data_IF_132343237933
#
_entry.id   IF_132343237933
#
_cell.length_a   1.000
_cell.length_b   1.000
_cell.length_c   1.000
_cell.angle_alpha   90.00
_cell.angle_beta   90.00
_cell.angle_gamma   90.00
#
_symmetry.space_group_name_H-M   'P 1'
#
loop_
_entity.id
_entity.type
_entity.pdbx_description
1 polymer ?
#
# COMPACT_ATOMS: atom_id res chain seq x y z
N UNK A 1 -0.48 15.17 -3.74
CA UNK A 1 -0.21 15.49 -5.67
C UNK A 1 -1.65 14.89 -5.88
N UNK A 2 -2.77 15.53 -7.01
CA UNK A 2 -3.80 14.73 -7.70
C UNK A 2 -3.28 14.44 -8.95
N UNK A 3 -3.35 13.15 -8.90
CA UNK A 3 -3.21 12.44 -9.84
C UNK A 3 -4.23 12.64 -11.03
N UNK A 4 -4.10 13.60 -12.07
CA UNK A 4 -5.18 13.42 -13.38
C UNK A 4 -5.50 12.17 -14.02
N UNK A 5 -6.79 12.33 -14.38
CA UNK A 5 -6.85 10.61 -15.61
C UNK A 5 -6.75 9.24 -14.86
N UNK A 6 -6.79 9.28 -13.79
CA UNK A 6 -7.23 7.96 -12.72
C UNK A 6 -8.42 7.38 -13.43
N UNK A 7 -7.90 6.24 -14.03
CA UNK A 7 -9.47 5.16 -14.29
C UNK A 7 -9.97 4.86 -13.51
N UNK A 8 -9.52 4.51 -12.82
CA UNK A 8 -10.51 4.09 -11.00
C UNK A 8 -11.70 4.69 -10.63
N UNK A 9 -10.61 6.10 -10.36
CA UNK A 9 -11.90 7.28 -10.28
C UNK A 9 -12.61 7.96 -10.94
N UNK A 10 -12.51 7.88 -12.31
CA UNK A 10 -13.38 8.09 -13.55
C UNK A 10 -14.66 6.58 -13.46
N UNK A 11 -14.31 5.69 -13.12
CA UNK A 11 -15.27 4.81 -13.25
C UNK A 11 -15.69 4.74 -12.08
N UNK A 12 -15.44 4.76 -10.87
CA UNK A 12 -16.21 5.65 -9.39
C UNK A 12 -17.01 6.25 -9.54
N UNK A 13 -17.19 7.46 -10.52
CA UNK A 13 -17.83 8.52 -10.31
C UNK A 13 -19.14 8.17 -11.58
N UNK A 14 -18.88 7.74 -12.62
CA UNK A 14 -19.33 6.75 -13.81
C UNK A 14 -20.68 5.88 -12.48
N UNK A 15 -19.86 5.14 -12.06
CA UNK A 15 -20.87 4.08 -11.20
C UNK A 15 -21.71 5.18 -10.51
N UNK A 16 -21.39 6.01 -9.91
CA UNK A 16 -21.80 6.86 -8.62
C UNK A 16 -23.42 7.23 -9.54
N UNK A 17 -23.29 8.26 -10.65
CA UNK A 17 -24.49 8.57 -11.71
C UNK A 17 -25.03 7.37 -11.80
N UNK A 18 -24.80 6.24 -12.81
CA UNK A 18 -25.57 5.28 -13.38
C UNK A 18 -26.34 4.55 -11.95
N UNK A 19 -25.31 3.48 -11.13
CA UNK A 19 -25.94 2.92 -10.01
C UNK A 19 -27.03 3.10 -9.16
N UNK A 20 -26.61 4.53 -8.60
CA UNK A 20 -27.01 5.45 -7.54
C UNK A 20 -27.72 6.31 -7.98
N UNK A 21 -27.62 7.41 -8.70
CA UNK A 21 -28.68 8.44 -8.93
C UNK A 21 -29.85 7.88 -9.99
N UNK A 22 -29.31 7.05 -11.24
CA UNK A 22 -30.48 6.73 -12.04
C UNK A 22 -30.95 5.08 -11.74
N UNK A 23 -30.00 4.55 -10.60
CA UNK A 23 -30.52 3.18 -10.30
C UNK A 23 -30.70 1.95 -11.11
N UNK A 24 -29.32 2.42 -11.86
CA UNK A 24 -29.12 1.05 -13.16
C UNK A 24 -28.36 -0.31 -12.67
N UNK A 25 -29.52 -0.98 -13.15
CA UNK A 25 -28.91 -2.57 -12.63
C UNK A 25 -29.02 -3.67 -14.06
N UNK A 26 -28.08 -3.84 -14.56
CA UNK A 26 -28.21 -4.52 -15.69
C UNK A 26 -28.43 -6.46 -15.54
N UNK A 27 -29.88 -6.59 -15.81
CA UNK A 27 -30.30 -8.13 -15.98
C UNK A 27 -29.89 -9.26 -17.19
N UNK A 28 -30.19 -9.90 -16.74
CA UNK A 28 -29.89 -10.95 -17.91
C UNK A 28 -30.98 -10.93 -19.21
N UNK A 29 -32.48 -10.59 -18.66
CA UNK A 29 -33.42 -10.22 -20.37
C UNK A 29 -33.74 -9.04 -19.69
N UNK A 30 -33.11 -7.93 -19.11
CA UNK A 30 -33.70 -6.74 -18.64
C UNK A 30 -32.81 -5.39 -17.92
N UNK A 31 -33.22 -4.48 -18.07
CA UNK A 31 -32.48 -3.38 -17.29
C UNK A 31 -33.49 -2.57 -16.53
N UNK A 32 -32.96 -2.48 -15.29
CA UNK A 32 -34.00 -2.71 -13.93
C UNK A 32 -33.24 -1.21 -13.27
N UNK A 33 -34.34 -0.19 -13.01
CA UNK A 33 -34.35 0.96 -12.45
C UNK A 33 -34.59 1.00 -10.86
N UNK A 34 -33.37 0.95 -9.91
CA UNK A 34 -33.75 1.42 -8.54
C UNK A 34 -32.61 2.61 -8.20
N UNK A 35 -33.65 3.66 -8.39
CA UNK A 35 -33.04 4.86 -8.48
C UNK A 35 -32.85 5.12 -6.32
N UNK A 36 -31.85 6.52 -6.42
CA UNK A 36 -31.41 6.62 -4.61
C UNK A 36 -31.64 8.23 -5.01
N UNK A 37 -32.43 8.36 -5.15
CA UNK A 37 -32.34 10.39 -5.06
C UNK A 37 -32.96 10.74 -3.80
N UNK A 38 -32.21 11.43 -3.01
CA UNK A 38 -32.29 12.09 -1.89
C UNK A 38 -33.36 13.99 -2.50
N UNK A 39 -34.14 13.84 -1.57
CA UNK A 39 -34.65 15.51 -1.47
C UNK A 39 -33.74 16.76 -1.97
N UNK A 40 -32.71 16.75 -1.90
CA UNK A 40 -31.53 17.94 -2.06
C UNK A 40 -31.80 17.53 -3.28
N UNK A 41 -31.60 16.88 -4.27
CA UNK A 41 -31.52 16.09 -5.53
C UNK A 41 -32.77 16.37 -6.49
N UNK A 42 -34.40 16.78 -6.02
CA UNK A 42 -35.09 16.66 -6.74
C UNK A 42 -35.60 17.24 -8.11
N UNK A 43 -34.27 17.96 -8.57
CA UNK A 43 -34.33 18.79 -10.02
C UNK A 43 -34.33 17.35 -11.22
N UNK A 44 -34.88 17.73 -12.13
CA UNK A 44 -34.68 16.52 -13.46
C UNK A 44 -33.97 16.20 -13.67
N UNK A 45 -33.09 15.16 -14.17
CA UNK A 45 -32.16 14.57 -14.76
C UNK A 45 -31.92 14.07 -16.16
N UNK A 46 -30.97 14.22 -16.70
CA UNK A 46 -31.24 13.15 -18.46
C UNK A 46 -30.07 12.39 -18.42
N UNK A 47 -29.93 11.65 -19.10
CA UNK A 47 -28.66 10.95 -19.61
C UNK A 47 -28.76 10.24 -20.77
N UNK A 48 -28.66 11.41 -21.88
CA UNK A 48 -28.92 11.15 -23.20
C UNK A 48 -28.03 10.20 -23.87
N UNK A 49 -28.32 9.35 -25.10
CA UNK A 49 -27.34 8.49 -25.38
C UNK A 49 -26.49 7.40 -25.06
N UNK A 50 -27.73 6.41 -23.67
CA UNK A 50 -27.34 5.66 -23.09
C UNK A 50 -27.42 4.23 -23.47
N UNK A 51 -25.66 3.72 -24.03
CA UNK A 51 -26.40 2.52 -24.77
C UNK A 51 -26.85 1.39 -24.05
N UNK A 52 -27.49 0.61 -24.48
CA UNK A 52 -28.23 -0.90 -23.93
C UNK A 52 -28.43 -1.80 -25.20
N UNK A 53 -27.07 -3.04 -25.09
CA UNK A 53 -27.23 -3.51 -25.86
C UNK A 53 -27.49 -2.63 -27.44
N UNK A 54 -28.73 -3.43 -28.25
CA UNK A 54 -29.11 -2.91 -29.59
C UNK A 54 -29.74 -1.63 -29.67
N UNK A 55 -30.22 -0.69 -28.43
CA UNK A 55 -30.75 0.62 -27.87
C UNK A 55 -29.95 1.41 -27.68
N UNK A 56 -30.31 2.74 -27.88
CA UNK A 56 -30.07 3.77 -27.22
C UNK A 56 -31.16 4.26 -26.83
N UNK A 57 -30.90 4.43 -25.04
CA UNK A 57 -32.06 5.22 -24.52
C UNK A 57 -31.81 6.17 -24.30
N UNK A 58 -32.53 7.32 -24.53
CA UNK A 58 -33.02 8.99 -23.93
C UNK A 58 -33.73 9.18 -22.50
N UNK A 59 -32.99 9.03 -21.14
CA UNK A 59 -33.32 8.40 -20.24
C UNK A 59 -33.78 10.00 -19.29
N UNK A 60 -35.17 10.18 -19.23
CA UNK A 60 -35.13 11.76 -18.12
C UNK A 60 -35.90 10.96 -16.52
N UNK A 61 -35.49 11.46 -15.59
CA UNK A 61 -35.61 11.38 -14.19
C UNK A 61 -36.75 13.01 -13.73
N UNK A 62 -37.51 12.49 -12.87
CA UNK A 62 -38.19 13.85 -12.77
C UNK A 62 -38.40 13.16 -11.42
N UNK A 63 -38.20 14.60 -10.41
CA UNK A 63 -38.43 14.26 -8.83
C UNK A 63 -37.48 13.57 -8.18
N UNK A 64 -37.62 12.79 -6.56
CA UNK A 64 -37.06 12.23 -5.65
C UNK A 64 -37.91 11.45 -5.06
N UNK A 65 -36.82 10.53 -3.94
CA UNK A 65 -37.56 9.18 -3.65
C UNK A 65 -37.72 7.80 -4.38
N UNK A 66 -38.94 6.61 -4.47
CA UNK A 66 -38.63 5.51 -5.18
C UNK A 66 -39.47 5.60 -6.54
N UNK A 67 -39.33 4.86 -7.68
CA UNK A 67 -39.87 4.95 -8.91
C UNK A 67 -41.49 4.64 -8.27
N UNK A 68 -42.25 6.05 -9.13
CA UNK A 68 -43.99 5.66 -8.93
C UNK A 68 -44.01 4.99 -10.19
N UNK A 69 -43.32 5.22 -11.59
CA UNK A 69 -43.90 4.48 -12.29
C UNK A 69 -42.74 4.85 -13.59
N UNK A 70 -42.98 4.09 -14.70
CA UNK A 70 -41.96 4.13 -16.14
C UNK A 70 -42.27 4.15 -17.44
N UNK A 71 -42.00 5.18 -18.07
CA UNK A 71 -42.79 5.15 -19.74
C UNK A 71 -41.10 4.76 -20.45
N UNK A 72 -41.58 3.46 -21.40
CA UNK A 72 -40.91 3.63 -22.72
C UNK A 72 -41.83 3.85 -23.47
N UNK A 73 -41.25 5.09 -24.48
CA UNK A 73 -41.67 5.86 -25.22
C UNK A 73 -43.40 5.55 -25.26
N UNK A 74 -43.68 6.57 -23.82
CA UNK A 74 -45.46 6.95 -23.50
C UNK A 74 -46.27 6.18 -23.45
N UNK A 75 -45.17 4.81 -23.21
CA UNK A 75 -46.19 3.21 -23.07
C UNK A 75 -45.72 2.96 -21.18
N UNK A 76 -46.33 2.48 -20.16
CA UNK A 76 -46.31 2.32 -19.32
C UNK A 76 -45.70 0.75 -19.33
N UNK A 77 -44.38 0.79 -18.38
CA UNK A 77 -43.51 -0.09 -18.21
C UNK A 77 -43.53 -1.41 -17.14
N UNK A 78 -44.08 -2.47 -16.64
CA UNK A 78 -44.24 -3.12 -15.58
C UNK A 78 -43.01 -3.01 -15.17
N UNK A 79 -43.08 -3.08 -13.94
CA UNK A 79 -41.79 -3.63 -12.96
C UNK A 79 -40.87 -2.63 -13.03
N UNK A 80 -40.53 -1.73 -13.57
CA UNK A 80 -39.78 -1.03 -13.47
C UNK A 80 -38.70 -1.63 -14.57
N UNK A 81 -38.63 -1.99 -15.51
CA UNK A 81 -37.73 -3.28 -16.29
C UNK A 81 -37.99 -2.75 -17.84
N UNK A 82 -36.84 -2.30 -18.89
CA UNK A 82 -36.35 -2.21 -19.75
C UNK A 82 -36.50 -3.41 -20.78
N UNK A 83 -37.08 -3.69 -21.75
CA UNK A 83 -36.49 -5.44 -21.81
C UNK A 83 -35.28 -5.59 -22.69
N UNK A 84 -34.70 -6.73 -22.73
CA UNK A 84 -33.50 -6.50 -23.42
C UNK A 84 -33.50 -6.37 -24.93
N UNK A 85 -34.80 -7.05 -25.63
CA UNK A 85 -34.84 -7.11 -27.06
C UNK A 85 -34.85 -5.62 -27.65
N UNK A 86 -34.85 -4.58 -27.19
CA UNK A 86 -34.74 -3.08 -27.77
C UNK A 86 -34.12 -2.82 -28.71
N UNK A 87 -34.31 -2.68 -29.65
CA UNK A 87 -33.16 -1.89 -30.82
C UNK A 87 -33.95 -0.59 -31.67
N UNK A 88 -32.53 0.07 -31.23
CA UNK A 88 -32.85 1.32 -32.11
C UNK A 88 -33.08 2.68 -30.96
N UNK A 89 -33.31 3.98 -31.31
CA UNK A 89 -33.30 5.03 -30.16
C UNK A 89 -35.10 4.83 -29.69
N UNK A 90 -34.71 5.14 -28.21
CA UNK A 90 -36.12 4.80 -27.51
C UNK A 90 -35.62 6.03 -25.97
N UNK A 91 -36.94 6.29 -26.19
CA UNK A 91 -37.19 7.29 -24.66
C UNK A 91 -37.56 6.85 -23.25
N UNK A 92 -37.13 7.12 -22.12
CA UNK A 92 -37.35 6.76 -20.72
C UNK A 92 -37.47 7.55 -19.93
N UNK A 93 -39.07 7.60 -19.84
CA UNK A 93 -39.49 8.85 -18.97
C UNK A 93 -39.29 7.85 -17.46
N UNK A 94 -38.39 8.42 -16.66
CA UNK A 94 -39.02 7.86 -14.98
C UNK A 94 -39.74 9.17 -14.20
N UNK A 95 -40.79 8.79 -13.51
CA UNK A 95 -41.33 9.44 -12.30
C UNK A 95 -40.91 8.69 -11.28
N UNK A 96 -40.68 9.72 -10.31
CA UNK A 96 -40.57 9.54 -8.87
C UNK A 96 -41.69 10.12 -7.87
N UNK A 97 -41.68 8.91 -6.75
CA UNK A 97 -42.87 9.86 -5.66
C UNK A 97 -43.00 10.66 -4.91
N UNK A 98 -41.88 11.77 -4.87
CA UNK A 98 -41.73 12.56 -4.01
C UNK A 98 -41.84 12.77 -2.52
N UNK A 99 -41.83 11.52 -1.98
CA UNK A 99 -41.52 10.66 -1.17
C UNK A 99 -40.28 10.94 -0.34
N UNK A 100 -39.53 11.29 0.96
CA UNK A 100 -38.32 10.75 1.55
C UNK A 100 -38.21 9.41 1.75
N UNK A 101 -37.27 9.16 1.26
CA UNK A 101 -36.76 7.76 1.96
C UNK A 101 -36.96 7.91 3.53
N UNK A 102 -37.60 6.70 4.11
CA UNK A 102 -37.34 6.37 5.74
C UNK A 102 -36.06 6.35 5.88
N UNK A 103 -35.91 7.70 7.68
CA UNK A 103 -34.86 7.33 8.09
C UNK A 103 -34.56 6.21 8.78
N UNK A 104 -34.38 4.85 8.19
CA UNK A 104 -34.22 3.87 8.43
C UNK A 104 -32.68 3.71 8.31
N UNK A 105 -32.43 3.49 9.57
CA UNK A 105 -30.70 3.12 9.75
C UNK A 105 -29.34 3.30 9.21
N UNK A 106 -29.28 4.56 9.21
CA UNK A 106 -28.04 5.24 8.92
C UNK A 106 -27.35 4.14 10.09
N UNK A 107 -25.97 3.08 9.36
CA UNK A 107 -25.41 2.29 10.55
C UNK A 107 -23.97 3.19 10.45
N UNK A 108 -24.39 3.90 11.78
CA UNK A 108 -22.65 4.82 12.29
C UNK A 108 -22.22 3.50 13.04
N UNK A 109 -21.08 3.29 11.97
CA UNK A 109 -19.81 2.77 12.89
C UNK A 109 -19.22 3.69 13.72
N UNK A 110 -18.54 3.11 14.51
CA UNK A 110 -17.17 4.10 15.56
C UNK A 110 -16.18 4.26 14.55
N UNK A 111 -15.71 5.17 14.39
CA UNK A 111 -14.42 5.47 13.92
C UNK A 111 -13.31 5.19 15.18
N UNK A 112 -13.11 3.93 15.41
CA UNK A 112 -12.21 3.69 16.40
C UNK A 112 -10.73 4.19 16.14
N UNK A 113 -9.55 4.52 16.30
CA UNK A 113 -8.28 4.35 15.72
C UNK A 113 -7.34 3.54 16.36
N UNK A 114 -7.16 2.32 15.34
CA UNK A 114 -6.40 1.45 15.64
C UNK A 114 -4.73 1.98 16.62
N UNK A 115 -3.95 1.02 17.49
CA UNK A 115 -3.31 1.55 17.97
C UNK A 115 -1.89 1.58 17.33
N UNK A 116 -0.75 2.84 18.13
CA UNK A 116 0.55 2.68 17.39
C UNK A 116 0.82 1.37 16.85
N UNK A 117 1.99 1.31 15.85
CA UNK A 117 3.29 0.35 15.49
C UNK A 117 3.72 0.25 16.71
N UNK A 118 4.14 -0.88 17.18
CA UNK A 118 5.07 -0.79 17.72
C UNK A 118 6.63 -0.77 17.83
N UNK A 119 7.40 -0.55 18.14
CA UNK A 119 8.84 -0.76 17.53
C UNK A 119 9.60 -2.06 18.26
N UNK A 120 9.81 -3.06 17.34
CA UNK A 120 10.60 -4.33 17.92
C UNK A 120 12.02 -3.97 17.64
N UNK A 121 13.01 -4.78 18.87
CA UNK A 121 14.36 -4.82 19.33
C UNK A 121 14.80 -6.51 19.05
N UNK A 122 16.38 -6.44 19.46
CA UNK A 122 16.72 -8.12 19.82
C UNK A 122 17.95 -7.07 20.25
N UNK A 123 17.81 -7.98 21.65
CA UNK A 123 19.42 -8.14 22.14
C UNK A 123 19.55 -9.24 23.03
N UNK A 124 20.98 -10.24 22.92
CA UNK A 124 21.28 -10.74 23.47
C UNK A 124 20.33 -11.88 24.13
N UNK A 125 19.81 -12.60 22.76
CA UNK A 125 18.53 -13.47 22.91
C UNK A 125 17.41 -12.98 23.27
N UNK A 126 16.88 -11.76 23.81
CA UNK A 126 15.48 -11.32 23.74
C UNK A 126 15.42 -9.98 22.72
N UNK A 127 13.76 -10.44 22.88
CA UNK A 127 12.98 -9.71 21.88
C UNK A 127 12.84 -8.56 22.55
N UNK A 128 12.10 -7.62 22.48
CA UNK A 128 11.29 -6.48 22.81
C UNK A 128 10.81 -5.36 22.21
N UNK A 129 9.72 -4.93 22.89
CA UNK A 129 8.88 -4.00 21.85
C UNK A 129 8.37 -2.67 22.73
N UNK A 130 8.09 -1.61 22.21
CA UNK A 130 7.93 -0.18 22.74
C UNK A 130 6.29 -0.43 23.31
N UNK A 131 5.88 -0.44 24.54
CA UNK A 131 4.64 0.13 25.10
C UNK A 131 3.96 1.27 24.19
N UNK A 132 2.79 0.54 23.75
CA UNK A 132 1.65 1.78 23.15
C UNK A 132 0.76 2.09 24.23
N UNK A 133 -0.06 3.57 23.59
CA UNK A 133 -0.80 3.91 24.83
C UNK A 133 -2.22 3.27 24.60
N UNK A 134 -2.52 2.80 23.72
CA UNK A 134 -4.03 1.82 23.41
C UNK A 134 -3.99 0.66 23.83
N UNK A 135 -2.96 -0.23 23.81
CA UNK A 135 -2.65 -1.29 23.33
C UNK A 135 -2.56 -1.87 25.08
N UNK A 136 -3.66 -3.43 24.85
CA UNK A 136 -3.64 -3.84 26.10
C UNK A 136 -3.20 -5.64 26.20
N UNK A 137 -2.81 -5.94 25.15
CA UNK A 137 -1.98 -6.70 24.47
C UNK A 137 -0.80 -6.86 23.37
N UNK A 138 0.16 -7.54 22.48
CA UNK A 138 0.36 -7.68 21.30
C UNK A 138 1.08 -9.43 20.92
N UNK A 139 0.47 -9.35 19.42
CA UNK A 139 0.55 -10.49 18.77
C UNK A 139 2.52 -10.46 18.08
N UNK A 140 3.05 -11.49 18.68
CA UNK A 140 4.62 -11.57 18.04
C UNK A 140 3.95 -12.51 16.95
N UNK A 141 4.68 -12.41 15.92
CA UNK A 141 4.92 -12.85 14.39
C UNK A 141 6.23 -13.44 14.19
N UNK A 142 6.21 -15.04 13.89
CA UNK A 142 7.84 -15.25 13.61
C UNK A 142 7.48 -16.22 11.88
N UNK A 143 8.10 -15.25 10.97
CA UNK A 143 7.82 -15.51 9.46
C UNK A 143 6.38 -15.56 9.21
N UNK A 144 6.02 -14.47 9.33
CA UNK A 144 4.89 -13.81 9.11
C UNK A 144 3.50 -14.82 9.80
N UNK A 145 4.30 -16.29 10.54
CA UNK A 145 2.89 -16.59 11.46
C UNK A 145 2.78 -16.23 12.71
N UNK A 146 1.40 -16.31 13.54
CA UNK A 146 1.33 -15.79 14.87
C UNK A 146 2.16 -16.91 16.09
N UNK A 147 2.93 -16.84 16.39
CA UNK A 147 4.18 -17.18 17.85
C UNK A 147 3.10 -17.31 19.06
N UNK A 148 2.69 -16.05 19.35
CA UNK A 148 2.41 -15.87 20.55
C UNK A 148 1.17 -14.78 20.56
N UNK A 149 0.52 -14.50 21.85
CA UNK A 149 -0.27 -13.00 22.27
C UNK A 149 -0.05 -13.26 23.39
N UNK A 150 0.47 -12.00 23.91
CA UNK A 150 0.94 -11.33 25.52
C UNK A 150 0.60 -10.34 25.91
N UNK A 151 0.47 -9.69 26.96
CA UNK A 151 0.33 -8.45 27.74
C UNK A 151 1.83 -8.46 27.97
N UNK A 152 3.00 -9.05 27.60
CA UNK A 152 4.43 -8.20 28.23
C UNK A 152 4.79 -7.83 26.99
N UNK A 153 6.20 -6.76 27.62
CA UNK A 153 6.50 -6.32 26.42
C UNK A 153 8.20 -6.91 25.70
N UNK A 154 8.47 -7.61 26.10
CA UNK A 154 9.36 -8.60 25.84
C UNK A 154 9.28 -10.41 25.91
N UNK A 155 10.12 -11.23 24.97
CA UNK A 155 10.24 -12.57 24.85
C UNK A 155 11.81 -13.11 24.81
N UNK A 156 11.80 -13.86 25.33
CA UNK A 156 13.14 -14.41 25.13
C UNK A 156 13.04 -15.42 23.94
N UNK A 157 13.87 -15.37 23.43
CA UNK A 157 13.93 -16.50 21.97
C UNK A 157 15.01 -16.72 22.04
N UNK A 158 14.85 -18.56 21.82
CA UNK A 158 16.42 -19.07 21.78
C UNK A 158 16.83 -19.20 20.24
N UNK A 159 17.89 -18.71 20.03
CA UNK A 159 18.64 -19.01 18.78
C UNK A 159 18.67 -20.17 18.11
N UNK A 160 17.39 -19.78 17.00
CA UNK A 160 17.53 -20.65 16.28
C UNK A 160 18.26 -21.50 15.46
N UNK A 161 18.20 -22.87 14.69
CA UNK A 161 19.23 -23.33 13.73
C UNK A 161 18.76 -22.68 12.07
N UNK A 162 17.75 -21.63 11.79
CA UNK A 162 17.14 -21.53 10.94
C UNK A 162 17.09 -19.62 11.02
N UNK A 163 17.17 -19.11 9.81
CA UNK A 163 16.91 -17.57 9.90
C UNK A 163 15.28 -17.75 10.53
N UNK A 164 14.94 -16.40 11.41
CA UNK A 164 13.78 -16.25 11.64
C UNK A 164 13.58 -14.54 11.51
N UNK A 165 12.18 -14.35 11.10
CA UNK A 165 12.33 -12.83 10.61
C UNK A 165 10.92 -12.72 11.91
N UNK A 166 10.98 -11.72 12.87
CA UNK A 166 10.05 -11.30 13.71
C UNK A 166 9.18 -10.11 13.63
N UNK A 167 7.62 -9.81 14.11
CA UNK A 167 7.46 -8.68 13.93
C UNK A 167 6.35 -8.36 15.06
N UNK A 168 5.50 -7.81 15.23
CA UNK A 168 5.05 -7.27 16.71
C UNK A 168 3.98 -6.20 16.27
N UNK A 169 2.39 -7.11 16.80
CA UNK A 169 1.10 -5.77 16.45
C UNK A 169 0.69 -5.54 17.59
N UNK A 170 0.11 -4.39 17.89
CA UNK A 170 -0.23 -3.91 19.09
C UNK A 170 -2.01 -4.59 18.68
N UNK A 171 -2.78 -4.72 20.23
CA UNK A 171 -4.30 -4.87 20.20
C UNK A 171 -4.59 -4.12 21.10
N UNK A 172 -5.64 -3.86 20.93
CA UNK A 172 -6.00 -2.59 22.15
C UNK A 172 -7.57 -3.56 22.71
N UNK A 173 -7.73 -3.16 23.83
CA UNK A 173 -9.39 -4.04 24.49
C UNK A 173 -10.52 -4.43 23.26
N UNK A 174 -10.50 -3.46 22.54
CA UNK A 174 -11.59 -3.70 21.65
C UNK A 174 -11.07 -4.65 20.21
N UNK A 175 -10.05 -5.24 20.21
CA UNK A 175 -9.31 -5.82 18.90
C UNK A 175 -9.28 -5.63 18.07
N UNK A 176 -8.83 -4.03 17.78
CA UNK A 176 -8.40 -3.48 16.57
C UNK A 176 -6.89 -3.82 17.41
N UNK A 177 -6.23 -4.30 15.71
CA UNK A 177 -4.96 -4.24 15.56
C UNK A 177 -4.13 -2.93 14.95
N UNK A 178 -2.88 -3.01 15.48
CA UNK A 178 -2.07 -2.11 14.34
C UNK A 178 -1.46 -2.64 13.02
N UNK A 179 -0.57 -1.79 12.69
CA UNK A 179 0.06 -2.26 11.22
C UNK A 179 1.18 -3.10 12.34
N UNK A 180 1.72 -3.90 11.23
CA UNK A 180 2.70 -4.84 12.21
C UNK A 180 4.13 -4.09 12.20
N UNK A 181 5.25 -4.65 13.07
CA UNK A 181 6.46 -3.61 13.02
C UNK A 181 7.12 -4.18 11.95
N UNK A 182 8.18 -3.08 12.08
CA UNK A 182 9.27 -3.46 10.37
C UNK A 182 9.80 -4.80 11.33
N UNK A 183 9.96 -5.67 10.03
CA UNK A 183 10.02 -7.05 10.12
C UNK A 183 11.84 -6.84 10.76
N UNK A 184 11.86 -7.71 11.88
CA UNK A 184 13.20 -7.81 12.71
C UNK A 184 14.39 -9.14 12.37
N UNK A 185 15.18 -9.27 11.77
CA UNK A 185 15.85 -10.66 11.22
C UNK A 185 16.49 -10.71 12.59
N UNK A 186 16.38 -11.57 13.25
CA UNK A 186 17.21 -12.80 13.68
C UNK A 186 17.94 -13.90 13.24
N UNK A 187 19.39 -13.48 12.74
CA UNK A 187 20.04 -14.73 12.29
C UNK A 187 20.37 -15.58 13.09
N UNK A 188 20.55 -16.81 12.52
CA UNK A 188 21.39 -18.46 13.29
C UNK A 188 22.47 -18.37 13.37
N UNK A 189 22.95 -17.58 11.87
CA UNK A 189 24.47 -17.70 11.73
C UNK A 189 24.97 -16.55 11.37
N UNK A 190 26.48 -15.88 11.51
CA UNK A 190 27.24 -14.93 11.54
C UNK A 190 26.52 -13.87 10.03
N UNK A 191 25.54 -13.31 9.95
CA UNK A 191 25.46 -12.47 9.03
C UNK A 191 26.83 -11.50 8.19
N UNK A 192 26.55 -11.50 6.69
CA UNK A 192 27.98 -11.06 6.25
C UNK A 192 27.38 -9.32 5.80
N UNK A 193 28.22 -8.59 6.41
CA UNK A 193 28.08 -6.85 5.94
C UNK A 193 29.21 -6.39 5.54
N UNK A 194 28.93 -6.02 4.51
CA UNK A 194 29.80 -5.15 3.00
C UNK A 194 29.42 -3.73 3.27
N UNK A 195 30.53 -2.82 4.24
CA UNK A 195 30.20 -1.72 3.71
C UNK A 195 30.23 -1.00 2.74
N UNK A 196 29.16 0.12 2.42
CA UNK A 196 29.37 0.75 0.95
C UNK A 196 30.52 2.29 0.81
N UNK A 197 31.13 2.29 1.90
CA UNK A 197 32.02 2.97 2.06
C UNK A 197 31.88 4.81 2.51
N UNK A 198 32.58 5.84 2.51
CA UNK A 198 32.79 6.83 2.51
C UNK A 198 32.97 8.10 1.83
N UNK A 199 31.18 8.89 1.66
CA UNK A 199 30.95 9.74 0.55
C UNK A 199 31.12 10.86 1.13
N UNK A 200 32.48 11.47 0.77
CA UNK A 200 32.90 12.27 1.48
C UNK A 200 32.18 14.42 0.63
N UNK A 201 31.36 13.45 -0.48
CA UNK A 201 30.42 14.76 -1.08
C UNK A 201 29.21 15.09 -0.76
N UNK A 202 28.81 14.50 0.51
CA UNK A 202 27.47 13.83 0.75
C UNK A 202 27.05 15.06 1.60
N UNK A 203 25.84 15.86 1.24
CA UNK A 203 24.89 16.55 1.26
C UNK A 203 24.27 16.86 2.86
N UNK A 204 24.29 16.06 3.31
CA UNK A 204 23.35 15.58 4.73
C UNK A 204 25.00 15.87 5.57
N UNK A 205 25.02 16.44 6.33
CA UNK A 205 25.45 16.54 7.12
C UNK A 205 25.44 16.22 8.96
N UNK A 206 26.15 15.86 9.70
CA UNK A 206 26.04 15.63 11.22
C UNK A 206 25.65 14.33 11.24
N UNK A 207 25.48 13.16 9.90
CA UNK A 207 24.82 12.02 10.60
C UNK A 207 25.50 11.39 11.68
N UNK A 208 24.67 10.47 12.78
CA UNK A 208 25.31 9.35 13.55
C UNK A 208 24.79 8.45 13.56
N UNK A 209 25.70 6.98 13.95
CA UNK A 209 25.57 6.26 14.11
C UNK A 209 25.40 4.59 13.00
N UNK A 210 26.12 5.71 11.72
CA UNK A 210 26.57 4.97 10.81
C UNK A 210 27.46 3.63 11.01
N UNK A 211 28.13 2.60 10.50
CA UNK A 211 28.88 1.64 10.69
C UNK A 211 30.38 2.01 10.16
N UNK A 212 31.42 1.28 10.01
CA UNK A 212 32.46 1.69 9.10
C UNK A 212 33.06 2.84 9.17
N UNK A 213 33.67 3.46 7.71
CA UNK A 213 34.30 4.44 7.82
C UNK A 213 32.96 5.89 7.31
N UNK A 214 31.98 5.59 6.82
CA UNK A 214 30.80 6.39 6.33
C UNK A 214 29.74 5.82 5.63
N UNK A 215 29.03 6.25 5.30
CA UNK A 215 27.77 5.98 4.25
C UNK A 215 28.04 6.77 2.55
N UNK A 216 27.11 6.35 2.02
CA UNK A 216 26.73 6.80 0.74
C UNK A 216 25.54 7.50 0.60
N UNK A 217 25.17 8.47 0.01
CA UNK A 217 24.50 9.52 -0.28
C UNK A 217 23.74 9.30 -1.52
N UNK A 218 22.60 8.59 -1.75
CA UNK A 218 22.06 8.35 -3.08
C UNK A 218 20.68 9.54 -3.64
N UNK A 219 21.22 10.24 -4.43
CA UNK A 219 19.64 10.65 -4.98
C UNK A 219 19.48 10.71 -6.51
N UNK A 220 18.68 10.85 -7.47
CA UNK A 220 18.75 11.36 -8.73
C UNK A 220 19.68 11.49 -9.44
N UNK A 221 20.26 12.46 -8.86
CA UNK A 221 21.75 13.30 -9.61
C UNK A 221 22.75 12.73 -8.85
N UNK A 222 22.87 12.19 -7.97
CA UNK A 222 24.03 11.55 -7.11
C UNK A 222 24.11 10.27 -6.82
N UNK A 223 25.58 9.44 -6.97
CA UNK A 223 25.82 8.09 -6.82
C UNK A 223 24.44 6.90 -7.67
N UNK A 224 24.28 7.40 -8.83
CA UNK A 224 22.92 6.55 -9.88
C UNK A 224 23.18 4.91 -9.61
N UNK A 225 24.68 5.04 -9.31
CA UNK A 225 24.58 3.49 -9.47
C UNK A 225 26.01 3.54 -8.23
N UNK A 226 25.66 2.43 -7.35
CA UNK A 226 26.60 2.02 -6.21
C UNK A 226 27.23 0.43 -6.62
N UNK A 227 28.09 0.09 -6.85
CA UNK A 227 28.60 -0.91 -7.15
C UNK A 227 29.27 -1.14 -6.19
N UNK A 228 29.10 -2.75 -5.68
CA UNK A 228 29.82 -2.93 -4.51
C UNK A 228 30.67 -4.94 -5.09
N UNK A 229 31.72 -4.80 -5.08
CA UNK A 229 32.38 -6.65 -4.96
C UNK A 229 32.21 -7.35 -3.81
N UNK A 230 31.98 -8.06 -3.92
CA UNK A 230 32.11 -9.01 -2.68
C UNK A 230 32.75 -10.33 -3.18
N UNK A 231 32.99 -11.11 -1.92
CA UNK A 231 33.48 -12.79 -2.14
C UNK A 231 32.99 -13.41 -1.07
N UNK A 232 31.66 -14.37 -1.35
CA UNK A 232 31.54 -15.52 -0.58
C UNK A 232 32.09 -16.56 -0.33
N UNK A 233 32.72 -17.15 0.70
CA UNK A 233 33.46 -18.56 1.29
C UNK A 233 32.61 -19.49 0.73
N UNK A 234 31.70 -19.27 1.54
CA UNK A 234 30.05 -20.66 1.41
C UNK A 234 29.02 -20.09 0.15
N UNK A 235 28.45 -20.86 -0.83
CA UNK A 235 27.42 -20.04 -1.34
C UNK A 235 26.01 -20.87 -0.41
N UNK A 236 24.66 -20.73 -0.84
CA UNK A 236 23.83 -20.46 -0.48
C UNK A 236 22.58 -19.36 -0.53
N UNK A 237 21.19 -19.65 0.03
CA UNK A 237 20.44 -19.05 -0.07
C UNK A 237 20.31 -17.65 1.08
N UNK A 238 20.51 -16.52 0.17
CA UNK A 238 20.44 -15.47 1.32
C UNK A 238 19.45 -13.93 1.34
N UNK A 239 19.15 -14.10 2.58
CA UNK A 239 17.81 -12.66 2.50
C UNK A 239 19.39 -11.49 2.50
N UNK A 240 18.90 -10.20 1.24
CA UNK A 240 19.86 -9.36 1.14
C UNK A 240 19.00 -8.12 1.15
N UNK A 241 19.58 -7.33 2.19
CA UNK A 241 18.65 -5.92 2.39
C UNK A 241 20.06 -4.73 2.69
N UNK A 242 19.48 -3.90 2.69
CA UNK A 242 20.72 -2.74 3.05
C UNK A 242 20.05 -1.66 3.99
N UNK A 243 20.93 -1.54 5.19
CA UNK A 243 20.78 -0.31 6.19
C UNK A 243 21.19 0.94 5.71
N UNK A 244 19.81 1.69 6.01
CA UNK A 244 19.88 2.77 5.66
C UNK A 244 19.27 3.98 6.51
N UNK A 245 19.15 5.57 6.02
CA UNK A 245 18.69 6.31 6.24
C UNK A 245 17.83 7.27 5.68
N UNK A 246 16.82 7.58 5.75
CA UNK A 246 16.17 8.70 5.17
C UNK A 246 15.10 9.68 5.94
N UNK A 247 16.02 10.85 6.05
CA UNK A 247 15.73 11.65 6.46
C UNK A 247 14.44 12.99 5.77
N UNK A 248 13.73 12.46 5.13
CA UNK A 248 13.08 13.33 3.80
C UNK A 248 11.67 13.75 4.56
N UNK A 249 11.21 13.05 5.43
CA UNK A 249 9.86 13.86 6.30
C UNK A 249 9.34 12.22 6.75
N UNK A 250 8.10 12.72 7.35
CA UNK A 250 7.33 11.27 8.09
C UNK A 250 6.89 10.33 6.54
N UNK A 251 6.95 9.05 7.17
CA UNK A 251 6.27 7.86 6.87
C UNK A 251 5.25 8.21 6.18
N UNK A 252 4.41 7.91 5.18
CA UNK A 252 3.21 8.27 4.42
C UNK A 252 2.73 9.04 3.91
N UNK A 253 4.27 10.36 4.51
CA UNK A 253 3.93 11.65 3.40
C UNK A 253 4.40 12.06 2.25
N UNK A 254 3.66 12.87 1.67
CA UNK A 254 5.29 13.18 0.12
C UNK A 254 5.75 12.54 -0.36
N UNK A 255 5.19 11.33 -0.79
CA UNK A 255 5.89 9.94 -1.62
C UNK A 255 8.04 10.45 -1.94
N UNK A 256 8.43 10.32 -0.66
CA UNK A 256 9.50 10.81 -0.79
C UNK A 256 10.82 9.96 -0.47
N UNK A 257 10.08 8.37 -0.63
CA UNK A 257 11.41 7.20 -0.44
C UNK A 257 12.14 7.23 -1.80
N UNK A 258 13.08 6.48 -1.30
CA UNK A 258 14.52 6.45 -2.40
C UNK A 258 13.99 4.61 -2.96
N UNK A 259 14.27 4.39 -4.41
CA UNK A 259 14.03 3.75 -4.68
C UNK A 259 15.05 3.38 -5.74
N UNK A 260 15.34 1.85 -6.11
CA UNK A 260 16.87 1.43 -6.73
C UNK A 260 16.52 0.08 -7.03
N UNK A 261 17.46 -0.18 -8.32
CA UNK A 261 17.15 -1.90 -8.85
C UNK A 261 18.37 -2.39 -8.37
N UNK A 262 18.15 -3.78 -7.66
CA UNK A 262 19.52 -4.76 -6.98
C UNK A 262 19.74 -5.21 -8.40
N UNK A 263 20.71 -5.46 -8.80
CA UNK A 263 21.55 -6.09 -9.59
C UNK A 263 22.43 -7.38 -9.01
N UNK A 264 22.57 -8.22 -9.46
CA UNK A 264 23.89 -9.35 -8.83
C UNK A 264 24.44 -9.81 -9.91
N UNK A 265 25.53 -9.56 -10.74
CA UNK A 265 26.08 -10.28 -11.40
C UNK A 265 25.44 -9.36 -13.00
N UNK A 266 25.43 -8.31 -12.86
CA UNK A 266 24.54 -8.02 -13.95
C UNK A 266 22.80 -8.40 -14.21
N UNK A 267 22.69 -9.45 -13.34
CA UNK A 267 20.94 -9.89 -13.59
C UNK A 267 20.23 -9.01 -12.42
N UNK A 268 19.13 -8.59 -12.83
CA UNK A 268 17.92 -7.57 -12.37
C UNK A 268 17.63 -8.67 -11.14
N UNK A 269 17.56 -8.18 -9.72
CA UNK A 269 16.99 -8.95 -9.09
C UNK A 269 15.36 -8.48 -8.76
N UNK A 270 16.09 -7.58 -8.30
CA UNK A 270 13.98 -7.16 -7.50
C UNK A 270 14.43 -5.27 -7.33
N UNK A 271 13.13 -4.57 -7.28
CA UNK A 271 13.44 -3.43 -6.38
C UNK A 271 13.79 -3.48 -5.30
N UNK A 272 14.36 -2.35 -4.66
CA UNK A 272 15.10 -1.93 -3.35
C UNK A 272 14.12 -0.49 -2.67
N UNK A 273 13.52 -0.77 -1.91
CA UNK A 273 13.03 0.51 -1.56
C UNK A 273 13.33 1.00 0.27
N UNK A 274 13.68 2.37 -0.05
CA UNK A 274 13.86 2.96 1.37
C UNK A 274 13.07 3.81 1.55
N UNK A 275 11.81 3.79 2.32
CA UNK A 275 11.06 4.50 3.13
C UNK A 275 11.58 5.40 3.68
N UNK A 276 10.75 6.46 3.75
CA UNK A 276 11.31 7.84 4.86
C UNK A 276 11.11 7.50 6.25
N UNK A 277 12.10 7.81 7.23
CA UNK A 277 11.81 7.64 8.57
C UNK A 277 11.88 8.51 9.59
N UNK A 278 11.15 9.81 9.04
CA UNK A 278 11.36 10.82 9.81
C UNK A 278 11.78 12.08 9.23
N UNK A 279 10.52 13.27 9.70
CA UNK A 279 11.39 14.48 8.96
C UNK A 279 12.82 14.76 9.41
N UNK A 280 13.93 15.39 9.01
CA UNK A 280 14.92 15.64 9.11
C UNK A 280 16.20 14.17 9.86
N UNK A 281 15.29 13.10 10.29
CA UNK A 281 15.79 11.79 10.84
C UNK A 281 16.88 11.31 10.29
N UNK A 282 17.90 11.73 9.67
CA UNK A 282 19.03 11.38 8.81
C UNK A 282 19.65 10.12 9.61
N UNK A 283 19.24 9.95 11.34
CA UNK A 283 20.50 9.30 11.90
C UNK A 283 19.48 8.36 12.34
N UNK A 284 18.37 8.04 11.95
CA UNK A 284 17.51 6.79 12.38
C UNK A 284 17.12 5.79 11.34
N UNK A 285 18.95 4.66 11.31
CA UNK A 285 19.40 3.74 10.50
C UNK A 285 17.85 2.77 10.55
N UNK A 286 17.72 2.11 9.81
CA UNK A 286 16.69 0.77 9.54
C UNK A 286 17.37 0.38 8.02
N UNK A 287 16.37 -1.64 7.91
CA UNK A 287 16.36 -1.89 6.99
C UNK A 287 15.64 -1.97 5.33
N UNK A 288 15.98 -1.79 4.66
CA UNK A 288 15.06 -2.14 3.40
C UNK A 288 14.23 -3.02 3.37
N UNK A 289 13.59 -3.49 2.01
CA UNK A 289 13.17 -4.78 1.66
C UNK A 289 14.31 -5.67 1.77
N UNK A 290 14.01 -7.06 2.19
CA UNK A 290 15.69 -8.30 1.99
C UNK A 290 15.04 -9.15 0.76
N UNK A 291 15.13 -9.44 -0.35
CA UNK A 291 14.55 -10.17 -1.33
C UNK A 291 15.69 -11.18 -1.01
N UNK A 292 14.96 -12.47 -1.85
CA UNK A 292 15.99 -13.94 -1.15
C UNK A 292 16.78 -14.20 -2.53
N UNK A 293 17.67 -14.73 -2.19
CA UNK A 293 18.11 -14.63 -3.83
C UNK A 293 19.58 -15.73 -3.22
N UNK A 294 19.85 -16.75 -4.53
CA UNK A 294 21.05 -17.81 -4.42
C UNK A 294 22.59 -17.18 -5.01
N UNK A 295 23.10 -17.41 -4.12
CA UNK A 295 24.76 -16.91 -4.27
C UNK A 295 25.71 -17.89 -4.79
N UNK A 296 26.46 -18.04 -5.57
CA UNK A 296 27.13 -19.40 -5.54
C UNK A 296 28.47 -18.88 -4.81
N UNK A 297 29.49 -19.84 -4.51
CA UNK A 297 30.97 -19.48 -3.73
C UNK A 297 31.47 -18.75 -4.93
N UNK A 298 32.42 -17.71 -4.58
CA UNK A 298 33.00 -16.69 -5.06
C UNK A 298 32.92 -15.63 -5.11
N UNK A 299 33.35 -14.85 -6.34
CA UNK A 299 33.15 -13.40 -6.66
C UNK A 299 31.77 -13.16 -6.77
N UNK A 300 31.68 -12.08 -6.59
CA UNK A 300 29.48 -11.79 -7.15
C UNK A 300 30.06 -10.26 -7.27
N UNK A 301 29.22 -9.20 -8.12
CA UNK A 301 29.41 -7.76 -8.10
C UNK A 301 28.19 -7.52 -7.40
N UNK A 302 27.70 -6.67 -6.72
CA UNK A 302 26.17 -6.03 -6.09
C UNK A 302 25.72 -4.29 -6.67
N UNK A 303 25.00 -4.54 -7.83
CA UNK A 303 25.02 -3.35 -7.92
C UNK A 303 23.66 -2.59 -7.61
N UNK A 304 23.40 -1.60 -6.67
CA UNK A 304 22.33 -0.83 -6.69
C UNK A 304 22.00 0.28 -7.53
N UNK A 305 21.71 0.59 -8.16
CA UNK A 305 21.10 1.39 -9.45
C UNK A 305 19.82 1.91 -9.89
N UNK A 306 19.97 3.50 -10.18
CA UNK A 306 19.08 3.78 -10.76
C UNK A 306 18.17 3.92 -11.87
N UNK A 307 17.57 2.90 -12.38
CA UNK A 307 16.63 2.88 -13.49
C UNK A 307 15.33 3.89 -14.13
N UNK A 308 14.72 4.22 -14.73
CA UNK A 308 13.71 4.74 -15.14
C UNK A 308 12.26 4.37 -14.71
N UNK A 309 12.42 3.10 -14.11
CA UNK A 309 11.18 1.96 -13.58
C UNK A 309 11.32 2.51 -11.99
N UNK A 310 12.25 3.32 -11.42
CA UNK A 310 12.69 3.47 -10.32
C UNK A 310 11.93 4.79 -9.92
N UNK A 311 11.54 5.76 -11.12
CA UNK A 311 11.04 6.64 -11.43
C UNK A 311 9.58 6.60 -10.99
N UNK A 312 8.99 6.30 -9.90
CA UNK A 312 7.60 5.86 -10.34
C UNK A 312 6.80 7.14 -9.16
N UNK A 313 5.62 7.64 -9.40
CA UNK A 313 4.83 8.28 -8.93
C UNK A 313 4.76 9.72 -8.28
N UNK A 314 5.81 9.73 -9.17
CA UNK A 314 6.23 11.32 -8.77
C UNK A 314 6.87 11.10 -7.62
N UNK A 315 7.67 10.31 -7.44
CA UNK A 315 8.77 10.30 -6.33
C UNK A 315 9.89 11.83 -7.07
N UNK A 316 9.98 12.78 -6.52
CA UNK A 316 10.79 13.80 -7.05
C UNK A 316 11.83 13.70 -6.23
N UNK A 317 12.20 13.34 -4.93
CA UNK A 317 13.78 13.07 -4.45
C UNK A 317 14.48 12.12 -4.40
N UNK A 318 13.91 10.80 -4.28
CA UNK A 318 14.48 9.42 -4.59
C UNK A 318 15.44 9.69 -3.69
N UNK A 319 15.92 10.18 -2.81
CA UNK A 319 17.39 10.49 -1.79
C UNK A 319 17.15 9.34 -0.63
N UNK A 320 18.86 8.83 -0.78
CA UNK A 320 18.53 7.80 1.25
C UNK A 320 19.74 8.44 0.85
N UNK A 321 20.74 7.76 2.51
CA UNK A 321 21.54 7.45 2.84
C UNK A 321 22.19 5.86 3.15
N UNK A 322 23.02 5.32 2.38
CA UNK A 322 23.41 4.03 2.25
C UNK A 322 24.67 3.38 3.17
N UNK A 323 24.42 2.63 4.21
CA UNK A 323 25.67 2.59 5.62
C UNK A 323 26.05 0.86 4.39
N UNK A 324 25.22 -0.26 4.94
CA UNK A 324 26.20 -1.32 4.20
C UNK A 324 24.88 -2.47 3.56
N UNK A 325 25.67 -3.00 3.12
CA UNK A 325 24.69 -4.50 2.50
C UNK A 325 25.38 -5.67 3.26
N UNK A 326 23.47 -6.06 4.02
CA UNK A 326 23.70 -7.50 4.73
C UNK A 326 23.21 -8.40 4.07
N UNK A 327 24.01 -9.18 4.14
CA UNK A 327 23.89 -10.77 3.87
C UNK A 327 22.97 -11.61 5.38
N UNK A 328 21.74 -12.16 5.12
CA UNK A 328 21.91 -13.45 5.84
C UNK A 328 21.09 -14.55 5.47
N UNK A 329 22.42 -15.33 5.94
CA UNK A 329 22.07 -16.73 5.34
C UNK A 329 20.53 -17.36 5.62
N UNK A 330 19.86 -18.33 4.93
CA UNK A 330 18.62 -19.02 5.28
C UNK A 330 18.84 -20.02 5.80
N UNK A 331 19.34 -20.90 5.31
CA UNK A 331 19.68 -22.08 5.71
C UNK A 331 21.37 -22.57 6.16
#
# INVERSE_FOLDING_TARGET
INSSNMLWSLSGNISLVHRVFFGIEFKTNSLLFHPFVPKAFADTRTLTNFKYRNAVLDITMVGYGKVRFILLDNNLVPDNEIPANLEGKHTVNIVLTNTDFPNDKINKVSNDIAPQTPMLSYKNGILKWSKTKTAAQYKLLRNGKTLIVTDKLSLSVKKDSTYSEYQVIAIDAKKHESFASEPLIVPYKKVLIFELGDDTTSTIKNVKGYTGKGFVEISKTKNNTVTLPINLELGGYFAIDLRYANGNGELGQNNKAAIRTLLIDGRTIESMVFPQRGDKQWSDWGFSNAPKYYLFKGKHTIEITFRPANENMNINVNQALLDYVRLSRLN
#
